data_IF_745825607789
#
_entry.id   IF_745825607789
#
_cell.length_a   1.000
_cell.length_b   1.000
_cell.length_c   1.000
_cell.angle_alpha   90.00
_cell.angle_beta   90.00
_cell.angle_gamma   90.00
#
_symmetry.space_group_name_H-M   'P 1'
#
loop_
_entity.id
_entity.type
_entity.pdbx_description
1 polymer ?
#
# COMPACT_ATOMS: atom_id res chain seq x y z
N UNK A 1 7.83 -1.26 14.19
CA UNK A 1 7.76 -2.08 12.70
C UNK A 1 6.52 -3.13 13.57
N UNK A 2 5.50 -2.90 13.07
CA UNK A 2 3.96 -3.56 13.51
C UNK A 2 3.45 -4.30 12.14
N UNK A 3 3.13 -5.38 12.66
CA UNK A 3 3.09 -6.46 11.39
C UNK A 3 2.10 -7.67 12.07
N UNK A 4 0.82 -8.03 11.02
CA UNK A 4 -0.39 -8.94 11.29
C UNK A 4 0.03 -9.36 9.80
N UNK A 5 -0.36 -10.99 10.18
CA UNK A 5 -1.54 -12.30 9.34
C UNK A 5 -2.41 -12.28 9.41
N UNK A 6 -3.28 -12.49 8.44
CA UNK A 6 -4.73 -12.74 8.93
C UNK A 6 -5.52 -13.76 7.16
N UNK A 7 -5.98 -14.45 7.81
CA UNK A 7 -6.62 -15.07 6.57
C UNK A 7 -8.31 -14.53 6.44
N UNK A 8 -8.77 -14.15 5.02
CA UNK A 8 -9.83 -13.82 4.56
C UNK A 8 -10.82 -14.55 3.50
N UNK A 9 -10.96 -15.89 4.03
CA UNK A 9 -11.02 -16.67 3.01
C UNK A 9 -10.24 -17.26 2.53
N UNK A 10 -10.48 -17.28 1.11
CA UNK A 10 -9.36 -17.72 0.56
C UNK A 10 -7.62 -16.75 0.27
N UNK A 11 -7.76 -15.64 0.77
CA UNK A 11 -6.41 -14.44 0.62
C UNK A 11 -6.04 -14.58 2.18
N UNK A 12 -4.92 -14.39 1.87
CA UNK A 12 -3.78 -14.27 3.06
C UNK A 12 -3.90 -12.56 2.75
N UNK A 13 -3.99 -11.87 3.71
CA UNK A 13 -3.55 -10.86 3.99
C UNK A 13 -2.03 -10.37 5.17
N UNK A 14 -1.68 -9.71 4.55
CA UNK A 14 -0.36 -9.56 5.76
C UNK A 14 -0.57 -7.51 5.38
N UNK A 15 -0.48 -7.37 6.59
CA UNK A 15 -0.63 -5.96 6.83
C UNK A 15 0.60 -5.44 7.79
N UNK A 16 1.13 -4.22 7.35
CA UNK A 16 2.24 -3.81 7.80
C UNK A 16 2.19 -2.31 8.45
N UNK A 17 2.94 -1.88 9.05
CA UNK A 17 2.84 -0.27 9.80
C UNK A 17 4.22 0.20 9.99
N UNK A 18 5.08 0.71 9.10
CA UNK A 18 6.72 1.38 8.77
C UNK A 18 6.66 2.49 9.70
N UNK A 19 7.15 2.75 10.54
CA UNK A 19 7.57 4.24 11.12
C UNK A 19 7.26 4.77 12.25
N UNK A 20 6.99 5.86 12.12
CA UNK A 20 7.00 6.42 13.35
C UNK A 20 5.18 7.69 13.38
N UNK A 21 5.84 8.67 13.93
CA UNK A 21 5.40 9.91 13.55
C UNK A 21 5.00 10.07 11.68
N UNK A 22 5.69 9.99 11.11
CA UNK A 22 5.94 9.61 9.38
C UNK A 22 5.58 8.28 9.00
N UNK A 23 4.52 7.46 9.18
CA UNK A 23 4.59 5.98 8.50
C UNK A 23 3.66 5.89 7.52
N UNK A 24 4.35 4.31 6.94
CA UNK A 24 3.66 3.30 5.83
C UNK A 24 2.72 3.05 6.33
N UNK A 25 1.29 2.67 6.21
CA UNK A 25 0.54 1.36 6.37
C UNK A 25 0.35 0.86 4.94
N UNK A 26 0.54 -0.23 5.14
CA UNK A 26 0.12 -1.29 3.77
C UNK A 26 -0.55 -2.54 3.78
N UNK A 27 -1.07 -2.62 2.93
CA UNK A 27 -1.85 -4.15 3.28
C UNK A 27 -1.56 -5.00 1.60
N UNK A 28 -0.97 -6.27 1.36
CA UNK A 28 -0.39 -7.25 0.65
C UNK A 28 -1.65 -8.28 0.58
N UNK A 29 -1.85 -8.58 -0.61
CA UNK A 29 -2.80 -9.56 -0.72
C UNK A 29 -2.74 -10.64 -1.21
N UNK A 30 -2.86 -12.16 -0.73
CA UNK A 30 -2.08 -13.02 -1.54
C UNK A 30 -3.47 -13.95 -1.48
N UNK A 31 -3.15 -15.39 -2.65
CA UNK A 31 -3.89 -16.24 -2.92
C UNK A 31 -2.72 -16.86 -3.44
N UNK A 32 -3.39 -18.30 -3.41
CA UNK A 32 -2.75 -19.64 -3.66
C UNK A 32 -2.72 -19.82 -5.52
N UNK A 33 -2.02 -19.65 -6.50
CA UNK A 33 -1.41 -19.91 -7.22
C UNK A 33 -0.98 -21.05 -7.92
N UNK A 34 -2.36 -22.30 -8.75
CA UNK A 34 -1.44 -23.36 -8.93
C UNK A 34 -0.78 -23.66 -10.12
N UNK A 35 -0.75 -22.84 -10.94
CA UNK A 35 0.15 -22.31 -12.16
C UNK A 35 1.53 -22.22 -11.72
N UNK A 36 1.52 -21.07 -10.04
CA UNK A 36 2.49 -20.46 -9.73
C UNK A 36 3.24 -21.83 -8.83
N UNK A 37 2.88 -22.89 -8.34
CA UNK A 37 2.75 -23.49 -7.15
C UNK A 37 3.33 -22.37 -6.08
N UNK A 38 2.75 -21.45 -5.51
CA UNK A 38 3.34 -20.54 -4.63
C UNK A 38 1.58 -19.10 -4.28
N UNK A 39 2.39 -18.87 -3.06
CA UNK A 39 1.28 -17.76 -3.04
C UNK A 39 1.39 -16.63 -3.84
N UNK A 40 0.32 -15.78 -4.57
CA UNK A 40 0.89 -15.01 -5.37
C UNK A 40 0.47 -14.08 -5.01
N UNK A 41 0.86 -12.80 -5.11
CA UNK A 41 0.71 -11.33 -4.86
C UNK A 41 -0.46 -10.88 -5.67
N UNK A 42 -1.95 -10.32 -5.09
CA UNK A 42 -2.79 -10.29 -6.01
C UNK A 42 -3.32 -8.71 -5.59
N UNK A 43 -2.98 -8.28 -4.96
CA UNK A 43 -3.18 -6.40 -4.40
C UNK A 43 -2.41 -6.11 -3.61
N UNK A 44 -1.81 -4.55 -3.71
CA UNK A 44 -0.97 -4.20 -2.77
C UNK A 44 -1.34 -2.72 -2.24
N UNK A 45 -1.96 -2.25 -1.43
CA UNK A 45 -2.09 -1.30 -1.08
C UNK A 45 -1.59 0.14 -0.31
N UNK A 46 -1.00 0.88 -0.24
CA UNK A 46 -0.04 1.60 1.16
C UNK A 46 -0.66 3.14 1.43
N UNK A 47 -0.11 3.60 1.87
CA UNK A 47 -0.65 5.04 2.36
C UNK A 47 0.38 5.47 3.38
N UNK A 48 1.25 6.29 2.90
CA UNK A 48 2.20 7.49 3.60
C UNK A 48 1.31 8.60 4.25
N UNK A 49 1.55 8.59 5.48
CA UNK A 49 0.84 10.07 6.15
C UNK A 49 1.66 10.15 6.98
N UNK A 50 1.63 11.35 8.03
CA UNK A 50 1.95 11.72 9.39
C UNK A 50 0.71 11.55 10.41
N UNK A 51 1.09 11.06 11.03
CA UNK A 51 0.10 10.81 12.25
C UNK A 51 -0.48 11.92 13.12
N UNK A 52 0.17 12.73 12.93
CA UNK A 52 -0.11 14.31 13.89
C UNK A 52 -0.05 15.55 13.00
N UNK A 53 -0.32 15.11 11.50
CA UNK A 53 -1.01 15.57 10.55
C UNK A 53 0.15 16.81 9.99
N UNK A 54 1.46 16.63 10.11
CA UNK A 54 2.94 17.34 10.16
C UNK A 54 3.04 18.06 8.66
N UNK A 55 2.49 16.79 7.32
CA UNK A 55 3.09 16.88 6.14
C UNK A 55 2.20 16.28 5.12
N UNK A 56 2.01 16.67 4.01
CA UNK A 56 0.66 15.93 3.06
C UNK A 56 1.40 14.22 2.99
N UNK A 57 0.38 13.69 2.96
CA UNK A 57 0.70 11.87 2.45
C UNK A 57 0.57 11.90 1.16
N UNK A 58 0.42 10.21 0.84
CA UNK A 58 0.73 10.05 -0.25
C UNK A 58 -0.12 8.13 -0.27
N UNK A 59 -0.82 7.90 -1.21
CA UNK A 59 -2.11 6.91 -1.41
C UNK A 59 -1.07 6.25 -2.63
N UNK A 60 -0.95 4.78 -2.57
CA UNK A 60 -1.01 4.18 -4.38
C UNK A 60 -1.75 2.51 -3.61
N UNK A 61 -2.62 2.73 -5.09
CA UNK A 61 -2.80 0.51 -4.93
C UNK A 61 -2.84 0.46 -6.05
N UNK A 62 -2.17 -1.26 -6.11
CA UNK A 62 -1.78 -1.53 -7.34
C UNK A 62 -2.62 -2.96 -7.16
N UNK A 63 -3.53 -3.62 -8.56
CA UNK A 63 -4.56 -4.74 -8.54
C UNK A 63 -3.44 -5.29 -9.46
N UNK A 64 -2.76 -6.59 -8.81
CA UNK A 64 -2.05 -6.95 -10.02
C UNK A 64 -2.41 -8.40 -10.87
N UNK A 65 -3.82 -8.43 -10.45
CA UNK A 65 -4.98 -9.19 -11.36
C UNK A 65 -4.99 -8.58 -12.75
N UNK A 66 -5.47 -7.11 -12.90
CA UNK A 66 -6.04 -6.39 -13.67
C UNK A 66 -4.71 -5.60 -14.09
N UNK A 67 -3.43 -4.98 -12.93
CA UNK A 67 -2.72 -4.00 -13.43
C UNK A 67 -3.00 -3.07 -13.40
N UNK A 68 -3.72 -2.78 -13.05
CA UNK A 68 -4.52 -1.13 -12.21
C UNK A 68 -3.64 -0.80 -11.24
N UNK A 69 -2.95 0.75 -11.70
CA UNK A 69 -2.37 1.28 -10.59
C UNK A 69 -2.77 2.20 -10.65
N UNK A 70 -3.70 2.64 -9.20
CA UNK A 70 -4.18 4.15 -8.44
C UNK A 70 -3.07 4.79 -8.09
N UNK A 71 -2.78 6.30 -7.81
CA UNK A 71 -2.04 7.18 -6.38
C UNK A 71 -2.52 8.24 -6.48
N UNK A 72 -2.93 8.61 -5.39
CA UNK A 72 -3.53 10.10 -4.91
C UNK A 72 -2.34 10.61 -4.00
N UNK A 73 -2.56 11.87 -3.98
CA UNK A 73 -2.06 12.99 -2.85
C UNK A 73 -3.16 13.14 -1.89
N UNK A 74 -2.23 13.08 -0.75
CA UNK A 74 -3.39 13.04 0.33
C UNK A 74 -2.94 14.71 0.83
N UNK A 75 -3.50 15.70 0.73
CA UNK A 75 -3.51 16.93 1.03
C UNK A 75 -3.80 17.17 2.34
N UNK A 76 -3.29 17.83 3.09
CA UNK A 76 -3.00 18.17 4.73
C UNK A 76 -4.15 19.60 4.30
N UNK A 77 -5.22 19.78 5.01
CA UNK A 77 -6.49 20.53 5.22
C UNK A 77 -6.25 20.77 6.62
N UNK A 78 -6.38 21.92 7.11
CA UNK A 78 -6.35 22.59 8.75
C UNK A 78 -7.37 23.91 8.22
N UNK A 79 -8.78 23.94 8.23
CA UNK A 79 -9.75 24.77 8.05
C UNK A 79 -10.47 24.45 9.86
N UNK A 80 -11.79 25.04 9.35
CA UNK A 80 -12.73 25.23 10.49
C UNK A 80 -13.52 24.19 10.61
N UNK A 81 -13.48 23.12 10.05
CA UNK A 81 -13.85 21.74 9.97
C UNK A 81 -12.79 20.97 10.79
N UNK A 82 -11.57 21.14 11.20
CA UNK A 82 -10.99 20.84 11.98
C UNK A 82 -9.37 20.08 10.89
N UNK A 83 -8.51 19.39 11.55
CA UNK A 83 -7.17 18.86 10.71
C UNK A 83 -7.56 17.41 9.77
N UNK A 84 -7.63 17.24 8.88
CA UNK A 84 -8.01 16.32 7.82
C UNK A 84 -7.02 16.20 6.19
N UNK A 85 -7.10 15.07 5.88
CA UNK A 85 -6.86 14.93 4.76
C UNK A 85 -7.66 14.94 3.76
N UNK A 86 -7.34 15.90 2.22
CA UNK A 86 -7.98 15.71 1.48
C UNK A 86 -7.62 14.78 -0.05
N UNK A 87 -8.29 14.07 -0.84
CA UNK A 87 -7.46 13.25 -1.74
C UNK A 87 -7.69 14.11 -2.85
N UNK A 88 -6.25 14.43 -3.75
CA UNK A 88 -6.14 15.23 -4.90
C UNK A 88 -5.15 14.56 -5.58
N UNK A 89 -5.09 14.87 -7.19
CA UNK A 89 -4.01 14.52 -8.19
C UNK A 89 -4.21 12.99 -8.04
N UNK A 90 -5.73 12.42 -8.05
CA UNK A 90 -6.08 11.32 -8.51
C UNK A 90 -5.42 10.86 -10.15
N UNK A 91 -4.55 9.70 -10.05
CA UNK A 91 -3.90 9.01 -11.40
C UNK A 91 -4.08 7.43 -11.15
N UNK A 92 -4.88 7.34 -12.87
CA UNK A 92 -4.85 5.91 -12.83
C UNK A 92 -3.89 5.36 -14.24
N UNK A 93 -3.12 4.36 -13.86
CA UNK A 93 -2.40 3.95 -15.44
C UNK A 93 -2.42 2.16 -15.01
N UNK A 94 -1.88 1.79 -16.04
CA UNK A 94 -1.91 0.20 -16.05
C UNK A 94 -0.44 0.28 -15.78
N UNK A 95 0.07 -0.93 -14.54
CA UNK A 95 1.34 -1.09 -14.58
C UNK A 95 1.39 -2.59 -14.01
N UNK A 96 1.84 -3.73 -15.41
CA UNK A 96 1.41 -4.64 -15.67
C UNK A 96 2.71 -5.39 -15.10
N UNK A 97 2.54 -6.69 -14.53
CA UNK A 97 3.60 -7.50 -14.24
C UNK A 97 3.26 -9.08 -14.04
N UNK A 98 4.43 -9.79 -14.15
CA UNK A 98 4.59 -10.97 -13.88
C UNK A 98 3.65 -11.58 -12.57
N UNK A 99 3.45 -13.07 -12.74
CA UNK A 99 2.66 -13.12 -11.11
C UNK A 99 3.82 -12.51 -10.30
N UNK A 100 4.11 -12.42 -9.20
CA UNK A 100 4.86 -12.45 -8.23
C UNK A 100 4.40 -13.43 -6.86
N UNK A 101 5.65 -13.75 -6.59
CA UNK A 101 4.99 -14.92 -5.29
C UNK A 101 5.32 -14.06 -4.00
N UNK A 102 5.16 -14.80 -2.85
CA UNK A 102 5.06 -14.10 -1.67
C UNK A 102 6.49 -13.47 -1.16
N UNK A 103 7.41 -13.94 -1.65
CA UNK A 103 9.17 -13.44 -0.81
C UNK A 103 9.65 -12.80 -1.98
N UNK A 104 8.45 -12.57 -3.03
CA UNK A 104 8.97 -11.56 -4.45
C UNK A 104 8.32 -10.24 -3.74
N UNK A 105 7.81 -10.28 -3.13
CA UNK A 105 6.66 -8.94 -3.28
C UNK A 105 6.96 -7.78 -2.58
N UNK A 106 6.57 -6.58 -3.21
CA UNK A 106 7.08 -5.33 -3.10
C UNK A 106 6.31 -4.48 -1.67
N UNK A 107 7.23 -4.38 -0.90
CA UNK A 107 6.32 -3.82 0.54
C UNK A 107 5.95 -2.47 0.31
N UNK A 108 5.23 -2.05 0.81
CA UNK A 108 4.78 -0.49 0.76
C UNK A 108 5.19 0.72 0.30
N UNK A 109 6.67 0.83 1.52
CA UNK A 109 7.67 1.45 0.67
C UNK A 109 8.21 1.34 -0.17
N UNK A 110 8.50 0.26 -1.20
CA UNK A 110 8.78 0.25 -2.06
C UNK A 110 7.56 0.47 -3.38
N UNK A 111 6.39 0.69 -3.09
CA UNK A 111 5.16 1.04 -3.68
C UNK A 111 5.27 2.61 -4.07
N UNK A 112 5.08 3.36 -3.06
CA UNK A 112 5.08 4.29 -2.98
C UNK A 112 6.57 4.93 -3.20
N UNK A 113 7.81 4.42 -3.28
CA UNK A 113 9.16 4.89 -3.30
C UNK A 113 9.55 5.96 -2.14
N UNK A 114 9.12 5.84 -1.31
CA UNK A 114 10.00 6.04 -0.09
C UNK A 114 10.93 5.51 0.61
N UNK A 115 11.88 6.25 1.10
CA UNK A 115 13.33 5.67 0.85
C UNK A 115 13.57 5.72 2.85
N UNK A 116 12.19 6.10 3.30
CA UNK A 116 12.53 6.26 5.30
C UNK A 116 12.08 4.85 5.93
N UNK A 117 11.67 4.26 5.04
CA UNK A 117 10.95 2.34 5.78
C UNK A 117 12.23 1.91 5.29
N UNK A 118 13.75 1.57 5.92
CA UNK A 118 14.79 1.00 5.55
C UNK A 118 14.25 -0.59 5.87
N UNK A 119 14.47 -1.37 5.22
CA UNK A 119 15.22 -2.89 5.82
C UNK A 119 15.40 -3.28 6.90
#
# INVERSE_FOLDING_TARGET
MDATLAFEGKVLLFDELNGGTTAVASTRRFRWDDKLGAMRLIGLDATFYSRTFAHDGKQASWNLLTGDWHTHTMRLRNDDSGIAYDEVDKRRRKKRSKPLRLEDAPSGDDLLGWPGGGR
#
